data_IF_169911447622
#
_entry.id   IF_169911447622
#
_cell.length_a   1.000
_cell.length_b   1.000
_cell.length_c   1.000
_cell.angle_alpha   90.00
_cell.angle_beta   90.00
_cell.angle_gamma   90.00
#
_symmetry.space_group_name_H-M   'P 1'
#
loop_
_entity.id
_entity.type
_entity.pdbx_description
1 polymer ?
#
# COMPACT_ATOMS: atom_id res chain seq x y z
N UNK A 1 19.81 5.68 -1.28
CA UNK A 1 18.82 7.45 -1.18
C UNK A 1 18.48 6.98 0.57
N UNK A 2 18.81 8.37 0.96
CA UNK A 2 18.13 8.26 2.21
C UNK A 2 17.18 9.96 2.31
N UNK A 3 15.94 10.03 3.43
CA UNK A 3 15.12 10.89 3.39
C UNK A 3 15.60 11.85 5.13
N UNK A 4 16.34 13.13 4.85
CA UNK A 4 16.78 13.40 5.74
C UNK A 4 16.98 15.12 6.22
N UNK A 5 15.82 15.43 7.07
CA UNK A 5 15.34 16.87 6.89
C UNK A 5 14.71 17.94 6.06
N UNK A 6 13.67 16.80 5.37
CA UNK A 6 13.32 17.00 4.12
C UNK A 6 13.72 17.05 2.67
N UNK A 7 14.87 16.58 2.34
CA UNK A 7 15.80 16.26 1.51
C UNK A 7 16.18 15.21 1.31
N UNK A 8 16.42 14.93 -0.08
CA UNK A 8 16.67 13.38 -0.62
C UNK A 8 18.27 13.66 -1.01
N UNK A 9 19.10 12.91 -0.03
CA UNK A 9 20.19 12.02 0.23
C UNK A 9 20.39 11.15 -1.03
N UNK A 10 21.83 11.10 -1.85
CA UNK A 10 22.46 10.02 -2.09
C UNK A 10 23.79 9.32 -1.95
N UNK A 11 23.33 8.74 -0.91
CA UNK A 11 24.93 8.16 -0.16
C UNK A 11 25.77 7.33 -1.13
N UNK A 12 26.79 7.46 -1.33
CA UNK A 12 27.70 5.64 -1.46
C UNK A 12 28.93 6.10 0.01
N UNK A 13 28.69 4.28 0.28
CA UNK A 13 29.43 4.03 1.44
C UNK A 13 29.84 2.89 1.18
N UNK A 14 30.82 2.77 1.94
CA UNK A 14 32.57 2.07 1.80
C UNK A 14 32.25 1.49 3.14
N UNK A 15 31.37 -0.09 2.92
CA UNK A 15 30.91 -0.66 4.24
C UNK A 15 32.06 -1.54 4.75
N UNK A 16 33.30 -1.77 4.04
CA UNK A 16 34.60 -2.15 4.08
C UNK A 16 35.47 -1.41 5.32
N UNK A 17 35.65 -0.32 4.98
CA UNK A 17 36.09 0.79 5.63
C UNK A 17 35.69 1.65 6.31
N UNK A 18 34.28 1.84 6.63
CA UNK A 18 33.13 2.13 7.19
C UNK A 18 32.94 3.84 7.54
N UNK A 19 32.81 4.16 6.11
CA UNK A 19 32.66 5.32 5.78
C UNK A 19 32.14 5.67 4.65
N UNK A 20 31.38 6.95 4.86
CA UNK A 20 30.58 7.59 3.60
C UNK A 20 31.99 8.33 2.44
N UNK A 21 31.41 7.36 1.27
CA UNK A 21 32.43 7.98 0.15
C UNK A 21 31.97 9.49 -0.55
N UNK A 22 30.13 9.67 -0.80
CA UNK A 22 29.92 10.52 -1.28
C UNK A 22 28.53 10.90 0.05
N UNK A 23 28.30 12.15 -0.28
CA UNK A 23 26.98 12.30 0.22
C UNK A 23 26.45 13.97 -0.46
N UNK A 24 25.46 13.55 -1.38
CA UNK A 24 24.99 14.35 -2.45
C UNK A 24 23.35 14.89 -2.30
N UNK A 25 22.89 15.73 -2.39
CA UNK A 25 21.50 16.65 -2.65
C UNK A 25 21.00 16.12 -3.79
N UNK A 26 19.65 15.24 -3.77
CA UNK A 26 19.47 15.11 -5.37
C UNK A 26 18.35 16.48 -4.81
N UNK A 27 18.16 17.34 -5.91
CA UNK A 27 17.28 18.43 -6.61
C UNK A 27 16.48 18.46 -8.06
N UNK A 28 16.32 16.97 -8.47
CA UNK A 28 15.78 16.57 -9.62
C UNK A 28 14.16 16.29 -9.37
N UNK A 29 13.36 15.75 -9.98
CA UNK A 29 12.13 16.09 -9.62
C UNK A 29 11.56 14.44 -9.48
N UNK A 30 10.76 13.67 -8.30
CA UNK A 30 10.19 12.83 -7.72
C UNK A 30 10.73 12.72 -6.73
N UNK A 31 10.77 11.66 -5.85
CA UNK A 31 11.06 11.37 -4.63
C UNK A 31 11.61 9.44 -4.21
N UNK A 32 12.07 9.31 -3.62
CA UNK A 32 12.59 8.17 -3.12
C UNK A 32 11.11 7.39 -2.88
N UNK A 33 11.09 6.27 -3.16
CA UNK A 33 9.86 4.68 -2.78
C UNK A 33 9.49 5.25 -1.39
N UNK A 34 8.35 5.13 -1.22
CA UNK A 34 7.89 5.64 -0.23
C UNK A 34 8.35 4.65 0.84
N UNK A 35 8.48 4.99 2.68
CA UNK A 35 8.54 3.62 3.19
C UNK A 35 7.43 2.89 3.53
N UNK A 36 7.65 2.02 4.21
CA UNK A 36 6.37 0.75 4.94
C UNK A 36 5.59 1.94 6.12
N UNK A 37 6.33 3.02 6.79
CA UNK A 37 6.16 3.78 7.68
C UNK A 37 5.22 5.05 7.23
N UNK A 38 5.75 5.13 6.12
CA UNK A 38 5.21 6.76 5.50
C UNK A 38 3.71 6.36 5.41
N UNK A 39 3.85 5.08 4.52
CA UNK A 39 2.32 4.57 4.23
C UNK A 39 1.08 4.31 5.21
N UNK A 40 1.55 3.35 6.41
CA UNK A 40 1.29 3.11 7.63
C UNK A 40 0.71 4.31 8.23
N UNK A 41 1.32 4.91 8.47
CA UNK A 41 0.81 6.22 9.32
C UNK A 41 -0.10 7.11 8.82
N UNK A 42 0.27 6.95 6.96
CA UNK A 42 -0.85 7.82 6.20
C UNK A 42 -2.03 7.24 6.48
N UNK A 43 -1.97 5.92 6.13
CA UNK A 43 -3.51 5.45 6.42
C UNK A 43 -4.47 5.31 7.62
N UNK A 44 -3.68 5.54 8.15
CA UNK A 44 -4.25 5.74 10.15
C UNK A 44 -4.77 7.40 10.21
N UNK A 45 -4.40 8.14 9.68
CA UNK A 45 -5.11 9.65 9.84
C UNK A 45 -6.57 9.62 9.20
N UNK A 46 -7.04 9.01 8.45
CA UNK A 46 -8.45 8.92 8.36
C UNK A 46 -9.31 8.54 9.62
N UNK A 47 -9.08 7.77 10.14
CA UNK A 47 -9.47 7.02 11.22
C UNK A 47 -9.80 8.43 12.61
N UNK A 48 -8.88 9.11 12.64
CA UNK A 48 -9.15 10.67 13.36
C UNK A 48 -9.25 11.73 12.52
N UNK A 49 -9.80 11.89 11.54
CA UNK A 49 -10.58 13.07 10.62
C UNK A 49 -11.55 13.12 10.76
N UNK A 50 -12.41 14.16 11.19
CA UNK A 50 -13.73 14.34 11.55
C UNK A 50 -14.51 14.36 10.04
N UNK A 51 -14.29 14.80 8.83
CA UNK A 51 -15.01 15.36 7.75
C UNK A 51 -15.03 13.32 7.57
N UNK A 52 -13.88 12.69 7.29
CA UNK A 52 -13.81 11.17 7.28
C UNK A 52 -14.77 10.42 7.94
N UNK A 53 -14.83 10.75 9.20
CA UNK A 53 -15.54 9.90 10.58
C UNK A 53 -17.44 10.45 9.80
N UNK A 54 -17.70 11.56 9.73
CA UNK A 54 -19.07 12.00 9.60
C UNK A 54 -19.14 11.44 7.80
N UNK A 55 -18.18 11.38 6.96
CA UNK A 55 -18.93 10.66 5.93
C UNK A 55 -19.18 9.39 6.20
N UNK A 56 -18.60 8.33 6.63
CA UNK A 56 -18.69 6.66 7.01
C UNK A 56 -20.23 6.52 8.20
N UNK A 57 -20.08 7.48 8.87
CA UNK A 57 -21.73 7.80 9.52
C UNK A 57 -22.62 7.70 8.35
N UNK A 58 -22.70 8.82 7.67
CA UNK A 58 -23.91 9.08 6.91
C UNK A 58 -23.65 7.76 5.63
N UNK A 59 -23.10 7.08 5.27
CA UNK A 59 -23.11 5.60 4.50
C UNK A 59 -23.49 4.78 5.46
N UNK A 60 -23.77 4.92 6.68
CA UNK A 60 -24.08 3.92 7.73
C UNK A 60 -22.72 2.50 7.99
N UNK A 61 -21.59 3.08 7.62
CA UNK A 61 -20.50 2.15 7.82
C UNK A 61 -19.54 2.52 9.19
N UNK A 62 -19.69 1.33 9.57
CA UNK A 62 -18.58 1.02 11.03
C UNK A 62 -16.95 1.53 10.70
N UNK A 63 -16.59 2.24 11.82
CA UNK A 63 -15.28 2.59 11.30
C UNK A 63 -14.57 1.65 11.50
N UNK A 64 -14.82 0.98 12.29
CA UNK A 64 -13.84 -0.55 12.79
C UNK A 64 -13.96 -1.88 11.41
N UNK A 65 -14.68 -1.25 10.72
CA UNK A 65 -14.65 -2.39 9.25
C UNK A 65 -14.46 -1.99 8.30
N UNK A 66 -13.42 -0.44 8.59
CA UNK A 66 -12.91 0.27 7.38
C UNK A 66 -11.57 -0.09 7.09
N UNK A 67 -10.77 0.15 6.16
CA UNK A 67 -9.50 -0.27 5.93
C UNK A 67 -9.23 0.57 4.94
N UNK A 68 -7.76 1.47 4.99
CA UNK A 68 -7.83 2.20 4.34
C UNK A 68 -6.30 2.26 3.66
N UNK A 69 -5.31 2.61 2.94
CA UNK A 69 -4.27 2.19 1.60
C UNK A 69 -4.20 3.40 0.81
N UNK A 70 -2.42 3.61 0.84
CA UNK A 70 -2.02 4.79 0.54
C UNK A 70 -1.75 4.56 -1.23
N UNK A 71 -1.83 5.55 -1.86
CA UNK A 71 -1.63 5.27 -3.43
C UNK A 71 -0.71 6.57 -3.92
N UNK A 72 -0.10 6.20 -4.87
CA UNK A 72 0.62 7.45 -5.23
C UNK A 72 0.39 8.07 -6.42
N UNK A 73 0.53 9.15 -6.11
CA UNK A 73 -0.44 10.43 -7.12
C UNK A 73 0.34 10.49 -8.50
N UNK A 74 1.62 9.83 -8.84
CA UNK A 74 2.13 10.54 -9.77
C UNK A 74 2.45 11.78 -10.21
N UNK A 75 2.62 12.04 -11.33
CA UNK A 75 2.53 13.60 -11.67
C UNK A 75 1.55 14.16 -12.77
N UNK A 76 0.76 15.18 -13.39
CA UNK A 76 -0.14 14.74 -14.17
C UNK A 76 -0.23 16.95 -14.62
N UNK A 77 1.30 17.49 -14.73
CA UNK A 77 1.40 18.62 -15.53
C UNK A 77 1.25 19.95 -14.18
N UNK A 78 1.18 19.47 -13.18
CA UNK A 78 0.96 20.76 -11.91
C UNK A 78 2.78 21.19 -11.86
N UNK A 79 2.19 22.79 -11.87
CA UNK A 79 3.31 23.80 -11.33
C UNK A 79 3.78 23.17 -10.15
N UNK A 80 5.11 22.81 -9.99
CA UNK A 80 6.22 22.38 -8.48
C UNK A 80 6.14 23.25 -7.48
N UNK A 81 5.37 23.88 -7.54
CA UNK A 81 5.81 24.83 -6.33
C UNK A 81 5.59 24.42 -4.93
N UNK A 82 5.12 23.58 -4.79
CA UNK A 82 5.06 23.03 -3.35
C UNK A 82 5.97 21.85 -2.40
N UNK A 83 6.86 21.29 -3.27
CA UNK A 83 7.71 20.40 -3.26
C UNK A 83 7.11 19.10 -2.32
N UNK A 84 6.31 18.71 -2.20
CA UNK A 84 5.28 17.93 -1.41
C UNK A 84 5.35 16.47 -1.58
N UNK A 85 5.62 15.55 -0.74
CA UNK A 85 5.48 14.10 -1.01
C UNK A 85 3.91 13.99 -1.35
N UNK A 86 3.50 13.52 -1.73
CA UNK A 86 1.62 12.94 -1.45
C UNK A 86 1.80 12.02 -2.08
N UNK A 87 0.83 11.18 -1.41
CA UNK A 87 -0.15 10.22 -1.82
C UNK A 87 -2.00 10.24 -1.46
N UNK A 88 -2.14 9.87 -2.23
CA UNK A 88 -3.76 9.60 -1.86
C UNK A 88 -4.19 8.41 -1.29
N UNK A 89 -5.17 8.64 0.13
CA UNK A 89 -5.40 7.60 0.50
C UNK A 89 -6.86 6.95 0.26
N UNK A 90 -7.39 6.07 -0.19
CA UNK A 90 -8.50 5.35 -0.56
C UNK A 90 -8.58 4.29 0.81
N UNK A 91 -10.06 4.05 0.54
CA UNK A 91 -10.64 2.80 1.83
C UNK A 91 -11.92 2.03 1.14
N UNK A 92 -11.88 0.84 1.62
CA UNK A 92 -11.93 -0.09 1.51
C UNK A 92 -12.83 -1.17 3.17
N UNK A 93 -14.05 -1.51 2.72
CA UNK A 93 -15.03 -2.48 3.41
C UNK A 93 -14.52 -3.68 3.47
N UNK A 94 -14.43 -4.23 5.20
CA UNK A 94 -14.62 -5.62 5.18
C UNK A 94 -15.92 -6.40 5.57
N UNK A 95 -16.72 -5.99 6.23
CA UNK A 95 -18.05 -6.78 6.97
C UNK A 95 -17.91 -8.57 6.76
N UNK A 96 -17.09 -9.29 6.92
CA UNK A 96 -16.50 -10.25 6.37
C UNK A 96 -16.03 -11.33 5.91
N UNK A 97 -15.28 -10.28 4.55
CA UNK A 97 -14.32 -10.50 3.66
C UNK A 97 -13.07 -10.28 3.92
N UNK A 98 -11.74 -10.71 3.70
CA UNK A 98 -10.77 -10.17 3.65
C UNK A 98 -10.31 -9.31 2.56
N UNK A 99 -11.15 -9.71 1.35
CA UNK A 99 -10.96 -9.62 -0.21
C UNK A 99 -11.19 -8.09 -0.06
N UNK A 100 -10.90 -7.35 0.82
CA UNK A 100 -11.16 -5.73 0.85
C UNK A 100 -11.36 -4.97 -0.45
N UNK A 101 -10.39 -5.47 -1.78
CA UNK A 101 -10.52 -4.74 -3.30
C UNK A 101 -11.45 -4.78 -3.78
N UNK A 102 -12.18 -6.03 -3.25
CA UNK A 102 -13.86 -6.31 -4.02
C UNK A 102 -14.79 -5.11 -3.49
N UNK A 103 -14.73 -4.74 -2.55
CA UNK A 103 -15.16 -3.19 -1.78
C UNK A 103 -14.93 -1.45 -1.54
N UNK A 104 -14.46 -1.12 -2.16
CA UNK A 104 -14.09 0.24 -2.08
C UNK A 104 -14.92 0.82 -1.67
N UNK A 105 -14.77 1.84 -0.76
CA UNK A 105 -15.54 2.54 -0.54
C UNK A 105 -15.13 3.81 -1.21
N UNK A 106 -16.28 3.89 -2.55
CA UNK A 106 -16.13 4.50 -3.48
C UNK A 106 -16.74 6.14 -3.72
N UNK A 107 -16.21 7.44 -4.33
CA UNK A 107 -16.77 9.02 -3.87
C UNK A 107 -15.43 9.81 -2.96
N UNK A 108 -15.11 9.00 -2.11
CA UNK A 108 -14.05 9.67 -1.00
C UNK A 108 -12.45 9.31 -1.64
N UNK A 109 -11.71 10.53 -1.43
CA UNK A 109 -10.49 10.35 -1.73
C UNK A 109 -9.89 11.90 -0.36
N UNK A 110 -8.87 11.25 0.48
CA UNK A 110 -7.89 12.35 0.97
C UNK A 110 -6.62 11.89 0.41
N UNK A 111 -6.48 13.46 0.93
CA UNK A 111 -5.01 14.15 -0.02
C UNK A 111 -3.86 13.98 1.26
N UNK A 112 -2.91 13.36 1.21
CA UNK A 112 -1.99 13.51 2.53
C UNK A 112 -0.72 13.92 2.24
N UNK A 113 -0.01 14.74 2.71
CA UNK A 113 1.38 14.97 2.97
C UNK A 113 1.94 14.10 3.52
N UNK A 114 3.13 13.31 2.90
CA UNK A 114 3.94 12.34 3.98
C UNK A 114 4.70 12.99 4.51
N UNK A 115 5.44 14.63 4.55
CA UNK A 115 6.90 15.30 5.06
C UNK A 115 6.11 15.23 6.26
N UNK A 116 4.92 15.88 6.36
CA UNK A 116 4.26 16.93 7.58
C UNK A 116 3.39 15.76 8.11
N UNK A 117 2.68 14.36 7.54
CA UNK A 117 1.47 13.68 8.05
C UNK A 117 0.47 14.31 8.21
N UNK A 118 0.45 14.65 7.28
CA UNK A 118 -0.79 15.68 7.30
C UNK A 118 -1.88 15.54 6.45
N UNK A 119 -3.18 15.69 6.39
CA UNK A 119 -4.57 15.52 5.62
C UNK A 119 -4.77 16.89 4.94
N UNK A 120 -3.89 17.27 3.58
CA UNK A 120 -4.24 18.63 3.30
C UNK A 120 -5.09 18.41 1.86
N UNK A 121 -6.20 17.59 1.39
CA UNK A 121 -7.20 17.52 0.62
C UNK A 121 -7.99 16.39 1.30
N UNK A 122 -9.46 16.35 0.97
CA UNK A 122 -10.45 15.88 1.30
C UNK A 122 -11.73 16.17 0.65
N UNK A 123 -11.73 14.82 -0.29
CA UNK A 123 -13.03 14.73 -1.51
C UNK A 123 -14.08 13.97 -0.62
N UNK A 124 -15.40 14.28 -0.80
CA UNK A 124 -16.30 13.13 -0.75
C UNK A 124 -17.53 13.94 -1.90
N UNK A 125 -17.36 13.09 -3.04
CA UNK A 125 -18.19 13.45 -4.38
C UNK A 125 -19.27 12.96 -4.35
N UNK A 126 -19.36 11.83 -4.36
CA UNK A 126 -20.63 10.82 -4.21
C UNK A 126 -20.96 9.78 -3.11
N UNK A 127 -22.02 9.29 -2.90
CA UNK A 127 -22.17 7.93 -2.00
C UNK A 127 -22.71 6.94 -3.11
N UNK A 128 -21.53 6.06 -3.08
CA UNK A 128 -21.96 4.81 -3.75
C UNK A 128 -22.14 3.58 -2.83
N UNK A 129 -23.16 2.29 -3.34
CA UNK A 129 -23.20 1.87 -2.38
C UNK A 129 -22.00 0.57 -2.36
N UNK A 130 -21.63 0.50 -1.18
CA UNK A 130 -20.23 -0.67 -1.00
C UNK A 130 -20.80 -1.78 -1.51
N UNK A 131 -20.19 -2.77 -2.78
CA UNK A 131 -20.46 -3.62 -2.96
C UNK A 131 -20.76 -5.40 -1.87
N UNK A 132 -21.44 -5.79 -2.26
CA UNK A 132 -21.64 -7.20 -0.98
C UNK A 132 -20.33 -8.09 -1.16
N UNK A 133 -20.42 -8.78 0.18
CA UNK A 133 -19.06 -9.68 0.09
C UNK A 133 -19.86 -10.82 -0.19
N UNK A 134 -20.67 -11.04 -0.84
CA UNK A 134 -20.82 -12.94 -1.38
C UNK A 134 -20.07 -12.63 -2.71
N UNK A 135 -19.49 -14.11 -2.60
CA UNK A 135 -18.73 -14.93 -3.73
C UNK A 135 -17.21 -13.89 -3.65
N UNK A 136 -16.59 -13.37 -2.81
CA UNK A 136 -15.47 -12.44 -2.96
C UNK A 136 -14.40 -12.83 -1.79
N UNK A 137 -14.81 -14.30 -1.28
CA UNK A 137 -13.49 -14.36 -0.38
C UNK A 137 -13.41 -15.63 -1.13
N UNK A 138 -11.65 -15.88 -0.83
CA UNK A 138 -10.69 -16.66 -1.38
C UNK A 138 -10.34 -17.61 -0.87
N UNK A 139 -10.63 -17.55 0.70
CA UNK A 139 -9.90 -18.57 1.77
C UNK A 139 -10.90 -19.96 1.81
N UNK A 140 -9.67 -20.87 1.50
CA UNK A 140 -10.82 -22.54 1.38
C UNK A 140 -12.01 -22.37 2.42
N UNK A 141 -11.32 -22.14 4.09
CA UNK A 141 -12.30 -21.95 5.24
C UNK A 141 -13.48 -21.75 5.04
N UNK A 142 -13.48 -20.36 4.34
CA UNK A 142 -14.73 -18.76 3.94
C UNK A 142 -16.19 -20.21 2.97
N UNK A 143 -15.18 -20.98 1.75
CA UNK A 143 -16.57 -21.25 0.68
C UNK A 143 -17.05 -22.47 1.13
N UNK A 144 -17.79 -22.19 0.16
CA UNK A 144 -19.22 -22.89 0.42
C UNK A 144 -19.20 -23.98 -1.00
N UNK A 145 -19.52 -25.03 -0.55
CA UNK A 145 -20.36 -26.31 -1.31
C UNK A 145 -21.34 -25.08 -2.55
N UNK A 146 -20.85 -26.05 -3.94
CA UNK A 146 -19.82 -26.87 -4.37
C UNK A 146 -18.47 -26.53 -5.25
N UNK A 147 -17.68 -27.57 -4.39
CA UNK A 147 -16.24 -27.15 -4.92
C UNK A 147 -16.03 -28.30 -5.96
N UNK A 148 -15.02 -28.00 -6.56
CA UNK A 148 -14.44 -28.21 -7.55
C UNK A 148 -14.18 -29.70 -7.40
N UNK A 149 -14.53 -31.03 -8.46
CA UNK A 149 -13.95 -32.07 -8.42
C UNK A 149 -12.62 -32.30 -8.15
N UNK A 150 -12.62 -33.27 -7.36
CA UNK A 150 -10.77 -33.74 -6.44
C UNK A 150 -9.72 -33.63 -7.72
N UNK A 151 -8.86 -33.02 -7.36
CA UNK A 151 -7.67 -33.54 -8.68
C UNK A 151 -7.24 -34.78 -8.13
N UNK A 152 -6.86 -35.71 -8.88
CA UNK A 152 -5.60 -36.55 -8.75
C UNK A 152 -4.74 -36.28 -8.08
N UNK A 153 -3.80 -36.70 -7.29
CA UNK A 153 -2.20 -36.34 -6.84
C UNK A 153 -1.05 -36.68 -8.39
N UNK A 154 -0.02 -35.85 -7.88
CA UNK A 154 0.96 -36.53 -8.56
C UNK A 154 2.30 -36.03 -7.43
N UNK A 155 3.11 -37.02 -7.71
CA UNK A 155 4.51 -37.11 -6.73
C UNK A 155 5.89 -37.32 -7.94
N UNK A 156 6.36 -36.23 -7.42
CA UNK A 156 7.75 -36.14 -8.02
C UNK A 156 8.87 -36.54 -7.34
N UNK A 157 9.87 -37.46 -8.02
CA UNK A 157 10.76 -37.72 -6.85
C UNK A 157 12.03 -37.38 -7.59
N UNK A 158 13.50 -36.99 -7.37
CA UNK A 158 14.85 -36.85 -8.39
C UNK A 158 15.47 -37.82 -6.92
N UNK A 159 15.78 -39.15 -6.77
CA UNK A 159 16.56 -39.74 -6.22
C UNK A 159 17.73 -39.34 -6.40
N UNK A 160 18.47 -38.80 -7.17
CA UNK A 160 20.00 -38.47 -7.01
C UNK A 160 20.06 -36.70 -6.82
N UNK A 161 19.14 -36.34 -6.33
CA UNK A 161 18.75 -34.79 -6.09
C UNK A 161 18.50 -34.11 -7.30
N UNK A 162 18.82 -32.89 -7.36
CA UNK A 162 18.58 -31.75 -8.50
C UNK A 162 20.08 -31.76 -9.25
N UNK A 163 20.24 -31.54 -10.65
CA UNK A 163 21.06 -31.61 -11.25
C UNK A 163 21.70 -30.31 -11.38
N UNK A 164 21.32 -29.20 -10.29
CA UNK A 164 22.00 -28.01 -9.98
C UNK A 164 23.03 -28.42 -8.86
N UNK A 165 23.71 -27.44 -8.35
CA UNK A 165 25.00 -26.83 -7.42
C UNK A 165 24.76 -25.73 -6.79
N UNK A 166 24.33 -25.44 -6.18
CA UNK A 166 24.28 -23.61 -4.65
C UNK A 166 25.41 -23.94 -4.31
N UNK A 167 25.87 -23.18 -4.61
CA UNK A 167 27.10 -22.26 -3.59
C UNK A 167 27.11 -20.56 -3.10
N UNK A 168 26.42 -20.67 -2.36
CA UNK A 168 25.96 -19.12 -2.06
C UNK A 168 24.74 -18.82 -2.70
N UNK A 169 25.23 -18.02 -3.85
CA UNK A 169 23.87 -17.42 -4.72
C UNK A 169 24.64 -17.61 -6.15
N UNK A 170 25.49 -18.70 -6.13
CA UNK A 170 25.76 -19.09 -7.91
C UNK A 170 25.26 -20.43 -7.94
N UNK A 171 24.53 -20.77 -9.05
CA UNK A 171 24.18 -21.43 -9.51
C UNK A 171 25.10 -22.19 -10.64
N UNK A 172 25.13 -23.84 -10.31
CA UNK A 172 25.98 -24.27 -11.43
C UNK A 172 25.10 -25.52 -11.60
#
# INVERSE_FOLDING_TARGET
MARIDRETHELIVDLSKQFIVSDQVYNGYGYPPLTIEDQVNADKLPYAYPPFVASMAKRGLKLEEVICESSSVGWYGENDNNNKRIVNVLCFYLDGTVNIYMRPIEGITLTVDVEEMKIIGYEDRDIVTVPKTDGTDYRESEMKPPFRPPLKGITVVQPDGPSFTVDGHIIR
#
